data_IF_155613709621
#
_entry.id   IF_155613709621
#
_cell.length_a   1.000
_cell.length_b   1.000
_cell.length_c   1.000
_cell.angle_alpha   90.00
_cell.angle_beta   90.00
_cell.angle_gamma   90.00
#
_symmetry.space_group_name_H-M   'P 1'
#
loop_
_entity.id
_entity.type
_entity.pdbx_description
1 polymer ?
#
# COMPACT_ATOMS: atom_id res chain seq x y z
N UNK A 1 -16.14 -68.43 3.99
CA UNK A 1 -15.22 -67.56 2.95
C UNK A 1 -15.14 -66.45 3.90
N UNK A 2 -14.84 -66.14 5.04
CA UNK A 2 -13.46 -65.88 5.87
C UNK A 2 -12.59 -64.63 5.39
N UNK A 3 -12.49 -63.91 6.21
CA UNK A 3 -11.36 -62.85 6.25
C UNK A 3 -11.10 -61.91 5.74
N UNK A 4 -9.91 -60.88 5.72
CA UNK A 4 -10.33 -59.43 6.65
C UNK A 4 -10.24 -58.16 6.14
N UNK A 5 -10.72 -57.05 6.86
CA UNK A 5 -10.54 -55.91 6.74
C UNK A 5 -9.39 -55.43 7.01
N UNK A 6 -8.91 -54.61 6.79
CA UNK A 6 -7.79 -53.76 6.97
C UNK A 6 -7.55 -52.59 6.41
N UNK A 7 -8.10 -51.85 7.45
CA UNK A 7 -7.63 -49.98 8.14
C UNK A 7 -6.14 -49.83 8.34
N UNK A 8 -5.65 -49.25 7.46
CA UNK A 8 -4.46 -48.21 7.73
C UNK A 8 -4.92 -47.11 8.16
N UNK A 9 -4.85 -46.07 9.26
CA UNK A 9 -4.36 -44.95 9.71
C UNK A 9 -3.29 -44.60 10.13
N UNK A 10 -2.83 -43.81 9.53
CA UNK A 10 -1.44 -42.98 9.83
C UNK A 10 -1.96 -41.87 10.94
N UNK A 11 -2.12 -42.05 12.14
CA UNK A 11 -1.37 -41.36 12.95
C UNK A 11 -1.45 -39.75 13.78
N UNK A 12 -1.86 -39.45 14.26
CA UNK A 12 -1.65 -37.64 14.61
C UNK A 12 -0.58 -37.72 15.50
N UNK A 13 -0.17 -36.31 15.14
CA UNK A 13 0.71 -35.48 16.26
C UNK A 13 0.08 -34.22 16.63
N UNK A 14 -0.56 -34.20 17.69
CA UNK A 14 -0.92 -32.64 17.92
C UNK A 14 0.56 -32.27 19.30
N UNK A 15 1.17 -31.54 18.69
CA UNK A 15 2.15 -30.50 19.83
C UNK A 15 1.54 -29.12 20.21
N UNK A 16 0.74 -29.43 21.08
CA UNK A 16 1.21 -28.34 22.09
C UNK A 16 1.88 -28.26 22.82
N UNK A 17 2.72 -26.90 22.54
CA UNK A 17 3.80 -26.52 23.28
C UNK A 17 3.59 -24.96 23.93
N UNK A 18 3.17 -24.73 24.91
CA UNK A 18 3.71 -23.79 25.79
C UNK A 18 4.85 -23.55 26.27
N UNK A 19 5.94 -22.66 25.88
CA UNK A 19 7.38 -22.62 26.48
C UNK A 19 7.07 -21.30 27.70
N UNK A 20 7.10 -21.72 28.58
CA UNK A 20 7.44 -20.96 29.92
C UNK A 20 8.73 -20.55 30.01
N UNK A 21 8.96 -19.58 30.89
CA UNK A 21 10.40 -19.00 30.93
C UNK A 21 11.24 -19.78 31.44
N UNK A 22 12.38 -20.11 30.80
CA UNK A 22 13.83 -20.11 31.73
C UNK A 22 15.27 -19.96 31.23
N UNK A 23 15.97 -19.20 31.85
CA UNK A 23 17.02 -18.40 31.45
C UNK A 23 18.03 -19.78 31.72
N UNK A 24 20.18 -19.08 31.92
CA UNK A 24 20.44 -18.72 30.80
C UNK A 24 21.71 -19.13 29.91
N UNK A 25 22.13 -18.93 29.07
CA UNK A 25 23.71 -18.53 28.39
C UNK A 25 24.54 -19.69 28.41
N UNK A 26 25.72 -19.80 27.76
CA UNK A 26 26.03 -18.97 26.76
C UNK A 26 27.36 -19.80 25.30
N UNK A 27 26.84 -19.28 23.94
CA UNK A 27 28.10 -19.69 23.11
C UNK A 27 28.11 -18.42 22.11
N UNK A 28 29.52 -18.26 22.00
CA UNK A 28 29.88 -17.22 21.11
C UNK A 28 29.33 -17.83 19.45
N UNK A 29 28.93 -17.25 19.00
CA UNK A 29 28.62 -17.29 16.77
C UNK A 29 29.04 -15.99 16.22
N UNK A 30 29.59 -16.03 16.07
CA UNK A 30 30.46 -15.29 14.72
C UNK A 30 29.48 -15.19 13.49
N UNK A 31 28.53 -14.71 14.13
CA UNK A 31 27.04 -14.46 12.77
C UNK A 31 27.58 -13.36 11.75
N UNK A 32 28.20 -13.08 11.02
CA UNK A 32 28.18 -11.79 10.07
C UNK A 32 26.73 -12.04 9.82
N UNK A 33 26.24 -11.16 9.98
CA UNK A 33 24.31 -11.20 9.36
C UNK A 33 24.94 -10.35 8.50
N UNK A 34 24.99 -10.44 7.30
CA UNK A 34 24.94 -9.16 6.03
C UNK A 34 23.32 -8.71 6.82
N UNK A 35 24.31 -7.33 7.32
CA UNK A 35 22.96 -6.23 7.30
C UNK A 35 22.70 -5.91 6.23
N UNK A 36 21.40 -6.54 5.78
CA UNK A 36 20.51 -5.51 5.09
C UNK A 36 20.62 -4.20 5.57
N UNK A 37 21.20 -3.06 4.95
CA UNK A 37 20.87 -1.87 5.67
C UNK A 37 19.46 -1.57 5.65
N UNK A 38 19.02 -1.26 6.39
CA UNK A 38 17.38 -1.23 6.81
C UNK A 38 17.84 0.47 6.39
N UNK A 39 17.24 1.04 5.47
CA UNK A 39 17.52 2.43 5.13
C UNK A 39 16.32 3.00 5.89
N UNK A 40 16.47 3.66 7.24
CA UNK A 40 16.20 4.10 7.84
C UNK A 40 15.41 5.47 7.27
N UNK A 41 14.38 5.61 6.48
CA UNK A 41 13.65 6.61 5.66
C UNK A 41 13.74 7.79 6.85
N UNK A 42 13.77 8.97 6.89
CA UNK A 42 13.41 9.66 7.57
C UNK A 42 12.04 9.90 7.50
N UNK A 43 10.88 10.32 9.00
CA UNK A 43 9.70 10.07 8.56
C UNK A 43 9.24 10.96 7.57
N UNK A 44 8.46 10.36 6.76
CA UNK A 44 7.62 10.65 5.47
C UNK A 44 6.73 11.69 5.64
N UNK A 45 6.57 12.86 5.11
CA UNK A 45 5.68 13.16 5.16
C UNK A 45 4.64 12.86 4.33
N UNK A 46 3.01 12.15 5.16
CA UNK A 46 2.02 11.48 4.22
C UNK A 46 0.69 12.33 4.54
N UNK A 47 -0.04 12.07 3.23
CA UNK A 47 -1.48 12.44 3.20
C UNK A 47 -2.59 11.41 2.93
N UNK A 48 -3.56 11.02 2.97
CA UNK A 48 -4.42 10.43 3.17
C UNK A 48 -6.11 10.63 2.90
N UNK A 49 -6.77 10.47 1.33
CA UNK A 49 -8.03 10.68 2.05
C UNK A 49 -8.91 10.55 0.81
N UNK A 50 -10.52 10.26 1.46
CA UNK A 50 -11.34 9.33 0.18
C UNK A 50 -11.64 10.42 -0.73
N UNK A 51 -12.20 11.08 -1.83
CA UNK A 51 -12.23 11.69 -2.70
C UNK A 51 -12.98 11.43 -4.07
N UNK A 52 -14.09 12.42 -3.89
CA UNK A 52 -15.11 12.02 -5.03
C UNK A 52 -14.39 12.05 -6.23
N UNK A 53 -15.66 11.43 -6.97
CA UNK A 53 -14.78 11.87 -8.60
C UNK A 53 -15.35 12.74 -8.88
N UNK A 54 -14.57 13.53 -9.76
CA UNK A 54 -14.71 14.88 -10.21
C UNK A 54 -14.03 15.76 -9.72
N UNK A 55 -13.24 16.20 -8.55
CA UNK A 55 -12.76 16.82 -8.01
C UNK A 55 -11.24 16.70 -8.11
N UNK A 56 -10.32 17.66 -7.87
CA UNK A 56 -8.57 17.75 -8.42
C UNK A 56 -8.07 17.84 -6.92
N UNK A 57 -7.17 17.48 -6.49
CA UNK A 57 -6.00 17.65 -5.77
C UNK A 57 -4.99 18.64 -6.43
N UNK A 58 -4.58 19.62 -5.58
CA UNK A 58 -3.25 20.69 -6.00
C UNK A 58 -2.27 20.11 -4.88
N UNK A 59 -1.35 19.57 -5.01
CA UNK A 59 0.40 19.17 -4.08
C UNK A 59 1.40 20.01 -4.29
N UNK A 60 1.68 20.87 -3.89
CA UNK A 60 2.43 22.19 -3.15
C UNK A 60 3.72 21.04 -2.73
N UNK A 61 5.29 20.62 -3.08
CA UNK A 61 6.03 20.48 -2.93
C UNK A 61 7.23 21.22 -2.95
N UNK A 62 8.07 22.10 -2.29
CA UNK A 62 9.10 22.90 -2.39
C UNK A 62 8.28 24.03 -3.34
N UNK A 63 8.91 24.12 -4.21
CA UNK A 63 8.75 25.02 -5.54
C UNK A 63 7.71 24.69 -6.77
N UNK A 64 7.62 23.14 -6.27
CA UNK A 64 6.62 22.45 -7.72
C UNK A 64 5.10 22.45 -7.31
N UNK A 65 4.15 21.92 -8.47
CA UNK A 65 3.01 22.21 -8.06
C UNK A 65 2.66 20.96 -9.34
N UNK A 66 1.90 19.88 -8.62
CA UNK A 66 1.52 18.70 -9.01
C UNK A 66 0.03 18.93 -8.93
N UNK A 67 -1.36 18.18 -9.89
CA UNK A 67 -2.36 18.63 -9.94
C UNK A 67 -2.60 16.74 -10.03
N UNK A 68 -3.59 15.75 -9.21
CA UNK A 68 -4.37 14.72 -9.47
C UNK A 68 -6.07 15.09 -10.01
N UNK A 69 -6.28 14.66 -10.63
CA UNK A 69 -7.73 15.31 -11.54
C UNK A 69 -8.17 13.41 -11.13
N UNK A 70 -9.28 13.10 -9.89
CA UNK A 70 -10.31 11.98 -9.87
C UNK A 70 -10.98 11.79 -10.96
N UNK A 71 -10.89 11.13 -11.73
CA UNK A 71 -12.36 10.58 -12.46
C UNK A 71 -13.06 9.03 -12.40
N UNK A 72 -14.27 8.99 -12.66
CA UNK A 72 -14.91 7.70 -13.19
C UNK A 72 -15.00 7.70 -13.92
N UNK A 73 -14.30 6.74 -14.86
CA UNK A 73 -14.65 5.98 -15.87
C UNK A 73 -15.81 4.72 -16.26
N UNK A 74 -17.15 5.24 -16.50
CA UNK A 74 -18.22 4.83 -16.56
C UNK A 74 -17.62 3.14 -17.36
N UNK A 75 -17.37 3.61 -18.38
CA UNK A 75 -17.32 2.19 -19.80
C UNK A 75 -16.21 1.19 -19.43
N UNK A 76 -15.13 1.17 -18.62
CA UNK A 76 -14.15 1.00 -18.35
C UNK A 76 -14.52 0.04 -16.39
N UNK A 77 -15.57 0.79 -15.64
CA UNK A 77 -16.03 0.76 -14.55
C UNK A 77 -14.58 0.84 -13.83
N UNK A 78 -14.40 2.19 -13.65
CA UNK A 78 -12.60 2.13 -13.15
C UNK A 78 -12.57 3.53 -12.76
N UNK A 79 -11.88 3.69 -11.74
CA UNK A 79 -10.91 5.55 -11.39
C UNK A 79 -9.93 5.47 -12.10
N UNK A 80 -10.29 6.99 -13.14
CA UNK A 80 -9.04 7.59 -14.00
C UNK A 80 -8.34 8.31 -12.86
N UNK A 81 -7.03 8.46 -12.98
CA UNK A 81 -6.41 9.60 -12.17
C UNK A 81 -5.52 10.23 -13.01
N UNK A 82 -5.76 11.13 -13.62
CA UNK A 82 -5.02 11.91 -14.61
C UNK A 82 -3.71 12.95 -13.46
N UNK A 83 -2.78 12.52 -13.87
CA UNK A 83 -1.78 13.52 -13.12
C UNK A 83 -0.55 14.57 -13.84
N UNK A 84 -0.96 15.35 -13.40
CA UNK A 84 -0.16 16.80 -14.03
C UNK A 84 0.68 17.06 -13.41
N UNK A 85 2.42 17.04 -14.30
CA UNK A 85 3.64 17.59 -13.77
C UNK A 85 3.44 19.40 -13.56
N UNK A 86 4.96 19.34 -13.24
CA UNK A 86 5.03 21.10 -13.00
C UNK A 86 5.17 21.65 -14.03
N UNK A 87 5.58 20.78 -15.09
CA UNK A 87 5.98 21.61 -16.53
C UNK A 87 4.68 20.84 -17.31
N UNK A 88 3.72 20.95 -16.98
CA UNK A 88 2.20 20.90 -17.34
C UNK A 88 2.12 19.58 -17.90
N UNK A 89 2.56 18.45 -18.25
CA UNK A 89 2.47 17.48 -19.06
C UNK A 89 1.44 16.72 -18.15
N UNK A 90 0.21 16.00 -18.48
CA UNK A 90 -0.81 15.33 -18.26
C UNK A 90 -0.63 13.17 -18.43
N UNK A 91 -0.23 12.88 -17.53
CA UNK A 91 -0.37 11.28 -17.80
C UNK A 91 -1.75 10.77 -17.14
N UNK A 92 -1.97 9.94 -18.02
CA UNK A 92 -3.75 9.32 -17.25
C UNK A 92 -2.97 7.44 -17.14
N UNK A 93 -3.37 7.63 -15.58
CA UNK A 93 -3.44 6.05 -15.07
C UNK A 93 -5.08 5.25 -14.86
N UNK A 94 -5.30 4.28 -14.47
CA UNK A 94 -5.92 3.48 -13.85
C UNK A 94 -5.77 2.97 -12.48
N UNK A 95 -6.65 2.65 -11.98
CA UNK A 95 -6.77 2.10 -10.23
C UNK A 95 -6.62 0.45 -10.76
N UNK A 96 -5.57 0.20 -10.03
CA UNK A 96 -5.25 0.61 -8.95
C UNK A 96 -3.95 1.85 -9.37
N UNK A 97 -4.01 2.41 -8.55
CA UNK A 97 -2.59 3.44 -8.63
C UNK A 97 -1.50 3.17 -7.73
N UNK A 98 -0.35 2.62 -8.38
CA UNK A 98 0.64 2.88 -7.68
C UNK A 98 2.05 3.83 -8.44
N UNK A 99 2.53 4.61 -8.02
CA UNK A 99 3.73 5.71 -8.85
C UNK A 99 4.16 6.41 -7.99
N UNK A 100 5.64 7.18 -8.32
CA UNK A 100 6.66 7.65 -7.71
C UNK A 100 6.75 8.79 -8.97
N UNK A 101 5.76 9.82 -9.26
CA UNK A 101 6.29 11.01 -9.84
C UNK A 101 6.92 12.05 -9.11
N UNK A 102 8.06 12.10 -9.57
CA UNK A 102 9.49 13.13 -9.37
C UNK A 102 9.34 12.58 -7.43
N UNK A 103 9.31 13.45 -6.79
CA UNK A 103 9.68 13.61 -4.88
C UNK A 103 7.98 12.25 -4.54
N UNK A 104 7.07 12.46 -4.77
CA UNK A 104 5.98 12.16 -4.74
C UNK A 104 5.96 10.18 -4.76
N UNK A 105 5.31 9.61 -3.88
CA UNK A 105 4.82 8.29 -4.03
C UNK A 105 3.01 8.55 -4.11
N UNK A 106 2.03 8.24 -5.11
CA UNK A 106 0.96 8.06 -4.94
C UNK A 106 0.48 6.95 -5.37
N UNK A 107 -0.57 6.77 -4.70
CA UNK A 107 -1.29 5.44 -4.32
C UNK A 107 -2.85 6.06 -4.50
N UNK A 108 -3.61 5.22 -5.48
CA UNK A 108 -5.42 5.24 -5.80
C UNK A 108 -5.75 4.01 -5.82
N UNK A 109 -7.11 4.25 -5.01
CA UNK A 109 -8.21 2.85 -5.16
C UNK A 109 -9.35 3.54 -5.30
N UNK A 110 -9.96 2.80 -5.96
CA UNK A 110 -11.85 3.13 -5.87
C UNK A 110 -11.97 2.46 -4.42
N UNK A 111 -12.90 3.48 -3.86
CA UNK A 111 -13.35 2.99 -2.96
C UNK A 111 -15.37 3.68 -2.92
N UNK A 112 -15.83 2.68 -3.00
CA UNK A 112 -17.20 3.04 -3.10
C UNK A 112 -18.03 2.74 -1.82
N UNK A 113 -18.78 3.70 -1.46
CA UNK A 113 -19.80 3.93 -0.11
C UNK A 113 -21.12 4.18 -1.12
N UNK A 114 -22.19 3.34 -0.78
CA UNK A 114 -23.21 3.77 -1.22
C UNK A 114 -23.53 3.57 -2.44
N UNK A 115 -24.79 4.28 -2.88
CA UNK A 115 -25.64 4.36 -4.57
C UNK A 115 -25.42 5.64 -5.36
N UNK A 116 -24.49 6.40 -4.92
CA UNK A 116 -24.59 8.08 -5.36
C UNK A 116 -23.72 8.97 -5.70
N UNK A 117 -22.51 8.04 -5.52
CA UNK A 117 -20.90 8.97 -5.00
C UNK A 117 -19.83 7.78 -5.41
N UNK A 118 -19.13 7.43 -6.20
CA UNK A 118 -17.74 7.43 -6.81
C UNK A 118 -16.50 8.07 -6.12
N UNK A 119 -16.37 7.76 -5.13
CA UNK A 119 -14.50 7.78 -4.71
C UNK A 119 -13.90 6.81 -4.24
N UNK A 120 -12.74 7.62 -4.56
CA UNK A 120 -11.48 7.22 -4.57
C UNK A 120 -10.96 7.25 -2.84
N UNK A 121 -9.75 6.27 -2.82
CA UNK A 121 -9.30 6.37 -1.94
C UNK A 121 -7.52 6.66 -2.33
N UNK A 122 -6.99 7.76 -1.93
CA UNK A 122 -6.00 8.46 -2.26
C UNK A 122 -4.75 8.72 -1.12
N UNK A 123 -3.72 8.15 -1.27
CA UNK A 123 -2.61 8.25 -0.30
C UNK A 123 -1.18 9.01 -0.91
N UNK A 124 -0.87 10.14 -0.71
CA UNK A 124 0.30 10.66 -1.47
C UNK A 124 1.60 11.06 -0.28
N UNK A 125 2.31 10.45 -0.46
CA UNK A 125 4.15 10.37 0.67
C UNK A 125 4.83 11.10 -0.02
N UNK A 126 5.58 11.67 0.31
CA UNK A 126 7.00 12.51 0.20
C UNK A 126 8.18 12.48 1.32
N UNK A 127 9.23 12.77 1.17
CA UNK A 127 10.39 13.03 2.02
C UNK A 127 10.18 14.70 2.00
N UNK A 128 9.91 15.42 1.52
CA UNK A 128 9.86 16.59 1.70
C UNK A 128 8.24 17.16 1.90
N UNK A 129 8.23 18.36 2.81
CA UNK A 129 6.87 18.69 3.27
C UNK A 129 6.09 19.02 2.36
N UNK A 130 5.10 18.55 1.93
CA UNK A 130 3.96 19.18 1.06
C UNK A 130 2.82 19.66 1.40
N UNK A 131 1.71 20.26 0.79
CA UNK A 131 0.60 20.35 1.19
C UNK A 131 -0.62 19.85 -0.04
N UNK A 132 -1.96 19.99 0.57
CA UNK A 132 -2.91 19.15 -0.61
C UNK A 132 -3.85 20.04 -0.44
N UNK A 133 -4.76 21.11 -1.24
CA UNK A 133 -5.70 21.35 -1.66
C UNK A 133 -6.49 20.78 -2.44
N UNK A 134 -7.79 20.40 -1.90
CA UNK A 134 -8.98 19.64 -2.89
C UNK A 134 -9.53 20.92 -3.17
N UNK A 135 -10.52 20.71 -4.45
CA UNK A 135 -11.21 21.63 -5.35
C UNK A 135 -12.27 20.75 -6.25
#
# INVERSE_FOLDING_TARGET
>A
MKYILGIIIPLMVLVAGCIEDGIPLPLNLNITTNQTNATTTSPGYTWENTIAAGKSLIIKVGNETWTIKVEYEVRKQKFAFFITSPNNETELYYEPLEITPGPLEVKGKGYFAGTTAYLAKIEIRSQEKFEVTVK
#
